data_IF_782473696796
#
_entry.id   IF_782473696796
#
_cell.length_a   1.000
_cell.length_b   1.000
_cell.length_c   1.000
_cell.angle_alpha   90.00
_cell.angle_beta   90.00
_cell.angle_gamma   90.00
#
_symmetry.space_group_name_H-M   'P 1'
#
loop_
_entity.id
_entity.type
_entity.pdbx_description
1 polymer ?
#
# COMPACT_ATOMS: atom_id res chain seq x y z
N UNK A 1 -38.33 -5.07 -44.43
CA UNK A 1 -38.03 -6.63 -44.18
C UNK A 1 -36.87 -6.52 -43.75
N UNK A 2 -36.45 -6.31 -42.52
CA UNK A 2 -35.10 -6.72 -42.16
C UNK A 2 -35.20 -7.83 -40.92
N UNK A 3 -34.44 -9.02 -41.63
CA UNK A 3 -33.89 -10.04 -41.02
C UNK A 3 -33.06 -9.92 -39.63
N UNK A 4 -33.69 -9.90 -38.93
CA UNK A 4 -32.74 -10.28 -37.40
C UNK A 4 -31.94 -11.83 -37.43
N UNK A 5 -30.58 -11.60 -37.60
CA UNK A 5 -29.42 -12.88 -36.94
C UNK A 5 -29.89 -13.03 -35.43
N UNK A 6 -29.95 -14.16 -35.70
CA UNK A 6 -30.07 -14.41 -33.70
C UNK A 6 -28.28 -14.80 -33.31
N UNK A 7 -28.10 -13.94 -32.53
CA UNK A 7 -26.37 -14.30 -32.18
C UNK A 7 -27.03 -15.00 -30.47
N UNK A 8 -26.72 -16.45 -30.75
CA UNK A 8 -27.09 -17.04 -29.69
C UNK A 8 -25.08 -17.43 -29.39
N UNK A 9 -24.99 -17.11 -28.41
CA UNK A 9 -24.23 -16.95 -27.43
C UNK A 9 -24.13 -17.91 -26.28
N UNK A 10 -23.63 -19.59 -26.94
CA UNK A 10 -23.91 -20.46 -25.74
C UNK A 10 -22.66 -20.23 -24.51
N UNK A 11 -23.06 -20.69 -23.66
CA UNK A 11 -21.98 -20.44 -22.39
C UNK A 11 -20.69 -21.32 -22.65
N UNK A 12 -19.63 -20.53 -23.31
CA UNK A 12 -18.51 -21.20 -23.54
C UNK A 12 -17.66 -21.61 -21.95
N UNK A 13 -17.15 -23.02 -22.56
CA UNK A 13 -16.36 -23.83 -21.26
C UNK A 13 -15.37 -23.21 -21.57
N UNK A 14 -14.69 -21.95 -21.44
CA UNK A 14 -13.71 -20.86 -21.45
C UNK A 14 -13.94 -20.69 -20.05
N UNK A 15 -15.11 -19.67 -19.58
CA UNK A 15 -15.12 -18.94 -18.18
C UNK A 15 -15.49 -19.90 -16.87
N UNK A 16 -15.67 -20.78 -17.30
CA UNK A 16 -15.18 -22.35 -16.13
C UNK A 16 -13.61 -22.86 -15.95
N UNK A 17 -13.31 -22.45 -16.84
CA UNK A 17 -11.29 -22.71 -17.30
C UNK A 17 -10.72 -21.85 -16.58
N UNK A 18 -10.90 -20.87 -17.10
CA UNK A 18 -10.72 -19.57 -16.51
C UNK A 18 -10.27 -19.49 -15.36
N UNK A 19 -11.87 -19.34 -14.31
CA UNK A 19 -11.71 -19.70 -13.06
C UNK A 19 -11.10 -20.32 -12.19
N UNK A 20 -10.77 -21.78 -12.83
CA UNK A 20 -9.80 -23.24 -12.37
C UNK A 20 -8.35 -22.37 -12.53
N UNK A 21 -7.65 -21.88 -13.63
CA UNK A 21 -6.63 -21.15 -14.20
C UNK A 21 -6.67 -19.98 -12.79
N UNK A 22 -7.05 -19.62 -12.70
CA UNK A 22 -6.46 -18.32 -11.95
C UNK A 22 -6.45 -19.36 -10.24
N UNK A 23 -7.59 -19.75 -9.93
CA UNK A 23 -7.48 -20.56 -8.63
C UNK A 23 -6.40 -21.16 -8.55
N UNK A 24 -5.82 -22.05 -9.62
CA UNK A 24 -4.44 -22.62 -9.46
C UNK A 24 -3.32 -21.92 -9.74
N UNK A 25 -3.31 -20.77 -10.18
CA UNK A 25 -2.48 -19.90 -9.76
C UNK A 25 -2.14 -19.43 -9.14
N UNK A 26 -3.33 -18.66 -8.09
CA UNK A 26 -3.40 -18.28 -7.10
C UNK A 26 -2.91 -19.34 -5.33
N UNK A 27 -3.38 -20.57 -5.28
CA UNK A 27 -3.05 -21.58 -5.04
C UNK A 27 -1.37 -21.80 -4.51
N UNK A 28 -0.87 -21.50 -6.08
CA UNK A 28 0.69 -21.40 -5.95
C UNK A 28 1.23 -20.43 -5.35
N UNK A 29 0.81 -19.62 -4.78
CA UNK A 29 0.97 -17.91 -4.40
C UNK A 29 2.78 -17.98 -4.17
N UNK A 30 3.35 -17.50 -4.54
CA UNK A 30 4.74 -16.77 -4.37
C UNK A 30 5.69 -17.51 -3.91
N UNK A 31 5.97 -19.21 -4.07
CA UNK A 31 6.77 -20.28 -3.83
C UNK A 31 6.58 -20.87 -5.08
N UNK A 32 8.06 -21.26 -5.30
CA UNK A 32 8.06 -22.32 -6.32
C UNK A 32 8.23 -23.81 -5.78
N UNK A 33 7.76 -23.94 -4.46
CA UNK A 33 6.97 -25.12 -3.79
C UNK A 33 5.46 -25.22 -4.58
N UNK A 34 4.82 -26.54 -4.75
CA UNK A 34 3.80 -27.03 -5.10
C UNK A 34 2.81 -27.09 -3.52
N UNK A 35 1.98 -26.03 -3.70
CA UNK A 35 0.63 -26.27 -2.51
C UNK A 35 -0.63 -26.78 -3.28
N UNK A 36 -0.93 -27.99 -2.39
CA UNK A 36 -1.79 -29.00 -3.48
C UNK A 36 -1.89 -29.48 -4.68
N UNK A 37 -0.62 -29.98 -4.65
CA UNK A 37 -0.10 -30.93 -6.02
C UNK A 37 -0.26 -30.74 -7.10
N UNK A 38 -0.72 -28.48 -7.60
CA UNK A 38 -0.86 -28.32 -8.86
C UNK A 38 0.92 -28.12 -8.96
N UNK A 39 1.22 -27.96 -10.32
CA UNK A 39 2.72 -27.84 -10.97
C UNK A 39 2.63 -27.15 -12.24
N UNK A 40 3.86 -26.12 -12.12
CA UNK A 40 3.60 -25.66 -13.59
C UNK A 40 4.74 -26.05 -14.40
N UNK A 41 4.70 -27.10 -15.53
CA UNK A 41 6.05 -27.31 -16.61
C UNK A 41 6.01 -26.19 -17.70
N UNK A 42 7.15 -26.11 -18.69
CA UNK A 42 7.34 -25.56 -19.70
C UNK A 42 5.78 -25.65 -20.65
N UNK A 43 5.67 -26.69 -20.87
CA UNK A 43 4.40 -27.19 -21.40
C UNK A 43 3.03 -27.69 -21.09
N UNK A 44 3.23 -28.03 -19.75
CA UNK A 44 1.35 -28.10 -19.14
C UNK A 44 1.36 -27.53 -17.53
N UNK A 45 0.16 -26.71 -17.55
CA UNK A 45 -0.04 -26.45 -16.04
C UNK A 45 -1.37 -27.79 -15.37
N UNK A 46 -0.90 -28.27 -14.54
CA UNK A 46 -1.41 -29.39 -13.68
C UNK A 46 -1.97 -28.77 -12.31
N UNK A 47 -3.43 -29.00 -12.98
CA UNK A 47 -4.63 -27.97 -11.58
C UNK A 47 -4.16 -29.13 -10.28
N UNK A 48 -4.51 -28.91 -8.98
CA UNK A 48 -4.99 -29.50 -7.85
C UNK A 48 -5.86 -30.68 -8.39
N UNK A 49 -6.93 -30.66 -9.01
CA UNK A 49 -7.76 -31.66 -9.73
C UNK A 49 -6.73 -32.99 -10.14
N UNK A 50 -5.88 -33.02 -10.68
CA UNK A 50 -5.06 -33.66 -11.75
C UNK A 50 -5.60 -33.01 -13.08
N UNK A 51 -6.05 -32.47 -13.50
CA UNK A 51 -6.00 -32.11 -15.10
C UNK A 51 -5.38 -31.15 -15.19
N UNK A 52 -4.96 -31.54 -16.79
CA UNK A 52 -3.60 -30.84 -17.17
C UNK A 52 -4.68 -29.84 -18.37
N UNK A 53 -3.70 -28.42 -18.50
CA UNK A 53 -3.56 -27.46 -19.59
C UNK A 53 -2.56 -27.54 -20.30
N UNK A 54 -2.33 -27.30 -21.54
CA UNK A 54 -1.47 -26.85 -22.51
C UNK A 54 -1.78 -25.52 -22.98
N UNK A 55 -1.30 -24.34 -22.31
CA UNK A 55 -1.53 -23.17 -22.83
C UNK A 55 -0.24 -22.47 -23.59
N UNK A 56 -0.66 -21.92 -24.50
CA UNK A 56 0.09 -21.23 -25.43
C UNK A 56 1.12 -19.80 -24.97
N UNK A 57 0.15 -19.68 -23.83
CA UNK A 57 1.09 -18.59 -23.26
C UNK A 57 0.36 -18.59 -21.30
N UNK A 58 1.57 -18.31 -20.88
CA UNK A 58 1.33 -18.26 -19.67
C UNK A 58 1.78 -16.70 -19.23
N UNK A 59 0.85 -16.45 -18.35
CA UNK A 59 0.71 -14.28 -17.70
C UNK A 59 1.15 -14.53 -16.39
N UNK A 60 1.45 -14.45 -15.52
CA UNK A 60 1.33 -14.97 -13.98
C UNK A 60 0.99 -14.25 -12.72
N UNK A 61 0.78 -12.57 -13.09
CA UNK A 61 -0.32 -12.09 -12.84
C UNK A 61 -0.51 -11.91 -11.38
N UNK A 62 1.07 -12.71 -10.59
CA UNK A 62 0.84 -12.41 -9.19
C UNK A 62 0.96 -11.74 -8.40
N UNK A 63 0.36 -10.55 -8.95
CA UNK A 63 0.78 -9.46 -7.31
C UNK A 63 1.97 -8.69 -7.24
N UNK A 64 1.95 -8.14 -5.85
CA UNK A 64 2.47 -7.88 -5.34
C UNK A 64 3.12 -8.16 -4.32
N UNK A 65 4.31 -7.51 -4.00
CA UNK A 65 5.23 -7.99 -2.31
C UNK A 65 5.12 -6.61 -1.98
N UNK A 66 4.34 -5.95 -1.34
CA UNK A 66 4.80 -4.49 -0.84
C UNK A 66 6.34 -4.65 0.37
N UNK A 67 6.86 -3.83 0.25
CA UNK A 67 8.02 -3.02 0.81
C UNK A 67 7.85 -1.95 1.18
N UNK A 68 7.81 -1.12 2.23
CA UNK A 68 7.63 0.25 3.05
C UNK A 68 8.99 0.59 2.76
N UNK A 69 9.59 1.45 1.97
CA UNK A 69 10.91 2.08 2.09
C UNK A 69 11.78 1.22 1.17
N UNK A 70 10.90 0.19 0.33
CA UNK A 70 11.72 -0.45 -0.60
C UNK A 70 13.32 -1.56 -0.13
N UNK A 71 13.12 -1.52 1.15
CA UNK A 71 14.15 -2.43 1.96
C UNK A 71 14.80 -1.23 2.26
N UNK A 72 15.44 -0.05 2.41
CA UNK A 72 16.30 0.29 2.90
C UNK A 72 15.97 0.21 4.53
N UNK A 73 17.42 0.33 5.16
CA UNK A 73 17.57 0.47 6.59
C UNK A 73 17.70 1.72 6.90
N UNK A 74 16.69 2.68 8.15
CA UNK A 74 16.95 3.53 8.71
C UNK A 74 17.82 3.42 9.99
N UNK A 75 18.37 4.82 10.16
CA UNK A 75 18.97 4.84 11.13
C UNK A 75 18.56 6.31 12.21
N UNK A 76 18.87 6.29 13.20
CA UNK A 76 18.85 7.61 14.03
C UNK A 76 20.00 7.63 15.27
N UNK A 77 20.99 8.58 14.94
CA UNK A 77 22.02 8.50 16.17
C UNK A 77 22.85 7.08 16.20
N UNK A 78 22.77 6.27 14.63
CA UNK A 78 23.50 5.18 14.79
C UNK A 78 22.70 3.74 15.35
N UNK A 79 21.44 3.97 16.16
CA UNK A 79 20.27 3.27 16.54
C UNK A 79 19.50 2.74 15.32
N UNK A 80 18.85 1.31 15.13
CA UNK A 80 18.13 0.96 14.26
C UNK A 80 16.61 1.36 14.41
N UNK A 81 16.03 2.02 13.15
CA UNK A 81 14.75 2.07 13.58
C UNK A 81 14.19 1.33 12.79
N UNK A 82 13.22 0.67 13.62
CA UNK A 82 11.94 -0.14 13.06
C UNK A 82 10.42 0.69 12.48
N UNK A 83 10.59 0.63 11.49
CA UNK A 83 9.35 1.61 11.00
C UNK A 83 7.42 1.29 11.13
N UNK A 84 7.88 -0.13 11.80
CA UNK A 84 6.35 -0.97 11.93
C UNK A 84 6.13 -0.26 13.53
N UNK A 85 7.27 0.08 14.18
CA UNK A 85 7.16 0.77 15.88
C UNK A 85 6.03 2.17 15.31
N UNK A 86 6.57 2.92 14.59
CA UNK A 86 6.65 4.44 14.75
C UNK A 86 4.88 4.56 13.76
N UNK A 87 4.31 5.54 14.36
CA UNK A 87 3.39 6.00 13.72
C UNK A 87 3.24 6.72 12.48
N UNK A 88 2.42 6.30 11.58
CA UNK A 88 2.75 8.20 10.40
C UNK A 88 1.82 9.28 10.80
N UNK A 89 2.86 10.01 11.04
CA UNK A 89 1.94 11.46 11.54
C UNK A 89 2.05 11.95 9.83
N UNK A 90 0.50 12.18 9.75
CA UNK A 90 -0.34 13.12 9.02
C UNK A 90 -0.37 12.47 7.25
N UNK A 91 -0.12 10.82 7.32
CA UNK A 91 0.82 10.23 5.92
C UNK A 91 1.13 10.84 5.63
N UNK A 92 2.76 11.30 5.76
CA UNK A 92 3.45 11.92 5.10
C UNK A 92 4.93 11.74 6.38
N UNK A 93 4.95 11.75 7.39
CA UNK A 93 6.72 11.62 7.71
C UNK A 93 6.33 10.44 8.80
N UNK A 94 7.24 10.10 9.68
CA UNK A 94 7.24 8.88 10.70
C UNK A 94 7.46 9.42 12.10
N UNK A 95 6.77 9.08 12.47
CA UNK A 95 6.88 9.16 14.26
C UNK A 95 8.51 8.88 15.22
N UNK A 96 8.95 9.78 15.73
CA UNK A 96 10.30 10.08 15.73
C UNK A 96 11.84 10.10 15.01
N UNK A 97 11.31 10.02 13.76
CA UNK A 97 12.35 9.83 12.86
C UNK A 97 12.69 11.50 12.29
N UNK A 98 13.66 11.84 12.18
CA UNK A 98 13.81 13.22 11.83
C UNK A 98 13.78 13.06 10.57
N UNK A 99 13.30 14.54 10.02
CA UNK A 99 13.04 14.67 8.12
C UNK A 99 12.95 13.71 7.34
N UNK A 100 12.72 12.51 8.25
CA UNK A 100 11.91 11.63 7.30
C UNK A 100 10.61 11.70 7.01
N UNK A 101 10.26 12.06 5.58
CA UNK A 101 9.08 11.93 4.53
C UNK A 101 9.08 10.99 3.55
N UNK A 102 7.33 10.44 3.53
CA UNK A 102 7.43 9.74 2.38
C UNK A 102 6.38 10.10 1.92
N UNK A 103 5.70 8.77 0.43
CA UNK A 103 4.57 9.32 -0.17
C UNK A 103 3.50 8.15 0.21
N UNK A 104 2.55 8.50 0.50
CA UNK A 104 1.29 7.84 0.90
C UNK A 104 0.15 7.94 -0.05
N UNK A 105 -0.52 6.90 -0.98
CA UNK A 105 -1.28 7.20 -2.21
C UNK A 105 -2.83 6.66 -0.83
N UNK A 106 -3.83 6.76 -1.48
CA UNK A 106 -5.11 6.56 -1.36
C UNK A 106 -5.33 4.97 -1.72
N UNK A 107 -5.87 4.42 -0.60
CA UNK A 107 -6.72 3.54 -1.00
C UNK A 107 -7.70 3.25 -2.04
N UNK A 108 -8.83 4.04 -2.17
CA UNK A 108 -9.96 4.25 -2.75
C UNK A 108 -10.12 5.59 -3.79
N UNK A 109 -8.93 5.28 -4.06
CA UNK A 109 -8.70 7.26 -5.40
C UNK A 109 -7.26 6.65 -5.61
N UNK A 110 -6.92 7.69 -6.62
CA UNK A 110 -5.66 7.03 -7.61
C UNK A 110 -4.38 7.77 -6.40
N UNK A 111 -2.99 6.77 -6.98
CA UNK A 111 -2.03 7.27 -5.71
C UNK A 111 -1.05 8.45 -6.69
N UNK A 112 -1.43 8.96 -7.83
CA UNK A 112 -0.84 10.30 -7.76
C UNK A 112 -1.30 11.65 -6.88
N UNK A 113 -3.01 11.28 -6.32
CA UNK A 113 -3.55 12.14 -5.75
C UNK A 113 -2.69 12.46 -4.14
N UNK A 114 -2.15 11.21 -3.90
CA UNK A 114 -1.35 11.28 -2.25
C UNK A 114 -0.35 12.09 -2.91
N UNK A 115 0.46 11.72 -3.79
CA UNK A 115 1.97 12.10 -4.27
C UNK A 115 1.85 13.84 -4.37
N UNK A 116 0.57 14.20 -4.78
CA UNK A 116 0.17 15.35 -4.79
C UNK A 116 0.65 16.32 -3.52
N UNK A 117 -0.55 15.70 -2.75
CA UNK A 117 -1.10 16.03 -0.97
C UNK A 117 0.19 16.01 -0.41
N UNK A 118 1.13 14.97 -0.27
CA UNK A 118 2.72 15.09 0.36
C UNK A 118 3.47 16.00 -0.20
N UNK A 119 3.52 16.24 -1.18
CA UNK A 119 4.40 17.20 -2.22
C UNK A 119 4.07 18.46 -1.13
N UNK A 120 2.58 19.43 -1.89
CA UNK A 120 2.49 20.44 -0.94
C UNK A 120 2.96 20.22 0.73
N UNK A 121 2.88 19.57 1.54
CA UNK A 121 2.98 19.26 2.78
C UNK A 121 4.78 19.93 2.36
N UNK A 122 5.19 18.59 2.64
CA UNK A 122 6.71 18.92 2.59
C UNK A 122 6.90 19.91 1.85
N UNK A 123 6.87 20.20 0.89
CA UNK A 123 7.64 21.60 0.59
C UNK A 123 6.90 23.36 1.88
N UNK A 124 5.73 22.80 2.12
CA UNK A 124 5.51 23.87 2.97
C UNK A 124 6.22 23.67 4.47
N UNK A 125 6.60 21.99 4.93
CA UNK A 125 6.83 22.11 6.06
C UNK A 125 9.09 22.84 5.99
N UNK A 126 9.39 22.43 4.38
CA UNK A 126 10.52 22.80 4.30
C UNK A 126 10.35 24.57 4.07
N UNK A 127 9.88 24.84 3.70
CA UNK A 127 9.83 26.68 3.63
C UNK A 127 9.75 26.83 5.31
N UNK A 128 8.76 26.42 5.98
CA UNK A 128 8.46 26.97 7.52
C UNK A 128 10.13 26.25 7.98
N UNK A 129 10.57 25.21 7.72
CA UNK A 129 12.33 25.27 8.52
C UNK A 129 13.29 26.21 8.14
N UNK A 130 13.24 26.77 6.94
CA UNK A 130 13.77 27.96 6.38
C UNK A 130 13.81 28.91 6.77
N UNK A 131 12.49 28.99 7.31
CA UNK A 131 11.81 30.47 7.96
C UNK A 131 12.35 30.29 9.87
N UNK A 132 12.45 29.69 9.88
CA UNK A 132 12.91 29.27 11.29
C UNK A 132 14.26 28.91 12.11
N UNK A 133 14.76 28.95 11.22
CA UNK A 133 16.63 28.95 11.22
C UNK A 133 17.00 27.22 11.24
N UNK A 134 15.86 26.35 11.56
CA UNK A 134 15.95 25.18 11.90
C UNK A 134 16.54 24.14 11.06
N UNK A 135 17.22 22.74 11.35
CA UNK A 135 18.00 21.84 10.33
C UNK A 135 17.23 20.63 10.51
N UNK A 136 16.33 20.14 11.77
CA UNK A 136 15.56 19.24 11.44
C UNK A 136 14.30 19.66 12.38
N UNK A 137 13.25 18.88 12.06
CA UNK A 137 12.03 18.56 12.24
C UNK A 137 11.54 17.00 12.89
N UNK A 138 10.74 17.11 13.65
CA UNK A 138 10.76 15.49 14.62
C UNK A 138 9.06 15.36 14.63
N UNK A 139 8.38 14.82 14.20
CA UNK A 139 6.97 14.52 14.67
C UNK A 139 6.92 14.25 16.14
N UNK A 140 6.24 14.47 17.09
CA UNK A 140 6.31 13.44 18.56
C UNK A 140 4.73 13.17 18.52
N UNK A 141 3.76 12.08 19.09
CA UNK A 141 3.12 11.53 19.76
C UNK A 141 2.55 12.75 21.13
N UNK A 142 1.31 13.81 20.68
CA UNK A 142 0.84 14.35 21.54
C UNK A 142 0.44 13.58 22.94
N UNK A 143 -0.16 14.41 24.25
CA UNK A 143 -0.45 14.00 25.14
C UNK A 143 -1.94 13.26 25.02
N UNK A 144 -2.48 13.57 23.72
CA UNK A 144 -3.86 13.11 23.56
C UNK A 144 -3.79 11.70 22.97
N UNK A 145 -2.81 11.25 22.11
CA UNK A 145 -2.09 10.52 21.50
C UNK A 145 -1.80 9.12 22.54
N UNK A 146 -1.22 9.34 23.54
CA UNK A 146 -0.81 8.49 24.51
C UNK A 146 -1.52 7.41 24.78
N UNK A 147 -2.71 6.73 24.61
CA UNK A 147 -4.08 5.98 24.37
C UNK A 147 -4.78 5.30 23.10
N UNK A 148 -3.89 5.65 22.10
CA UNK A 148 -4.58 5.67 20.44
C UNK A 148 -4.25 4.29 20.37
N UNK A 149 -5.27 3.22 19.96
CA UNK A 149 -5.39 2.09 19.45
C UNK A 149 -5.29 1.75 18.20
N UNK A 150 -3.86 1.59 17.47
CA UNK A 150 -3.18 1.48 16.68
C UNK A 150 -4.11 0.97 15.14
N UNK A 151 -4.59 1.57 14.24
CA UNK A 151 -4.97 1.27 12.98
C UNK A 151 -4.17 0.87 11.80
N UNK A 152 -4.42 0.03 11.40
CA UNK A 152 -4.34 -0.29 10.04
C UNK A 152 -3.69 0.73 8.63
N UNK A 153 -2.79 1.14 8.62
CA UNK A 153 -2.26 2.12 8.02
C UNK A 153 -2.78 2.45 6.19
N UNK A 154 -3.36 0.94 5.72
CA UNK A 154 -4.26 0.53 4.53
C UNK A 154 -5.17 -0.11 5.24
N UNK A 155 -7.02 0.22 4.84
CA UNK A 155 -8.03 -0.46 5.41
C UNK A 155 -8.22 -1.09 3.63
N UNK A 156 -7.35 -2.48 3.19
CA UNK A 156 -7.47 -3.19 1.98
C UNK A 156 -8.17 -4.78 2.46
N UNK A 157 -8.73 -5.26 2.05
CA UNK A 157 -8.89 -7.20 1.58
C UNK A 157 -7.80 -7.77 0.79
N UNK A 158 -7.75 -6.97 -0.05
CA UNK A 158 -6.61 -8.06 -0.64
C UNK A 158 -5.41 -8.64 0.02
N UNK A 159 -5.05 -9.92 -0.22
CA UNK A 159 -4.29 -10.93 0.37
C UNK A 159 -2.99 -10.12 0.47
N UNK A 160 -2.62 -9.54 -0.60
CA UNK A 160 -0.75 -9.06 -0.53
C UNK A 160 -0.94 -7.40 0.51
N UNK A 161 -2.12 -6.78 0.91
CA UNK A 161 -2.08 -6.06 1.86
C UNK A 161 -1.94 -7.12 3.26
N UNK A 162 -2.81 -7.97 3.59
CA UNK A 162 -2.44 -8.54 4.74
C UNK A 162 -0.94 -8.95 5.20
N UNK A 163 -0.86 -9.20 4.03
CA UNK A 163 0.78 -9.68 4.30
C UNK A 163 1.39 -8.65 5.05
N UNK A 164 1.47 -7.56 4.08
CA UNK A 164 2.06 -6.20 4.38
C UNK A 164 1.47 -5.46 5.35
N UNK A 165 0.72 -5.59 6.19
CA UNK A 165 0.61 -4.85 7.89
C UNK A 165 1.95 -5.01 8.43
N UNK A 166 2.57 -6.45 8.70
CA UNK A 166 3.28 -6.78 9.23
C UNK A 166 4.83 -5.62 9.44
N UNK A 167 5.05 -4.97 7.96
CA UNK A 167 5.91 -4.42 7.58
C UNK A 167 5.62 -2.90 7.36
N UNK A 168 4.56 -2.19 8.15
CA UNK A 168 3.72 -0.76 7.65
C UNK A 168 4.01 -0.29 8.91
N UNK A 169 4.20 1.02 9.01
CA UNK A 169 3.71 2.00 10.10
C UNK A 169 2.79 1.83 10.64
N UNK A 170 2.00 2.11 12.00
CA UNK A 170 0.93 2.12 12.54
C UNK A 170 0.23 3.34 11.90
N UNK A 171 -1.06 3.26 12.00
CA UNK A 171 -1.96 4.25 11.57
C UNK A 171 -2.51 4.84 13.05
N UNK A 172 -3.53 5.36 13.20
CA UNK A 172 -4.30 6.59 14.33
C UNK A 172 -5.71 7.04 13.94
N UNK A 173 -6.34 7.71 14.67
CA UNK A 173 -6.91 8.84 14.50
C UNK A 173 -6.54 10.60 14.74
N UNK A 174 -7.59 11.49 13.71
CA UNK A 174 -7.08 12.50 13.55
C UNK A 174 -5.90 12.99 12.51
N UNK A 175 -4.99 13.06 13.38
CA UNK A 175 -3.45 13.54 12.73
C UNK A 175 -2.82 12.15 11.92
N UNK A 176 -2.59 11.04 12.82
CA UNK A 176 -2.38 9.78 12.48
C UNK A 176 -3.15 9.05 12.08
N UNK A 177 -4.52 9.72 11.26
CA UNK A 177 -5.64 9.03 10.05
C UNK A 177 -4.68 8.93 8.97
N UNK A 178 -5.14 8.13 8.70
CA UNK A 178 -4.75 7.44 6.86
C UNK A 178 -5.76 8.49 5.91
N UNK A 179 -5.20 8.48 4.84
CA UNK A 179 -5.95 9.84 3.86
C UNK A 179 -7.13 8.85 3.27
N UNK A 180 -7.76 9.67 3.38
CA UNK A 180 -9.73 9.31 3.00
C UNK A 180 -10.01 9.73 1.89
N UNK A 181 -9.78 11.20 2.03
CA UNK A 181 -10.30 12.33 0.65
C UNK A 181 -9.65 13.15 0.45
N UNK A 182 -9.43 13.35 -0.83
CA UNK A 182 -8.29 13.97 -1.69
C UNK A 182 -8.47 15.61 -1.20
N UNK A 183 -9.94 16.03 -1.31
CA UNK A 183 -10.29 17.74 -1.47
C UNK A 183 -9.56 18.57 0.14
N UNK A 184 -9.90 17.26 1.31
CA UNK A 184 -9.89 17.36 2.71
C UNK A 184 -8.59 17.78 3.13
N UNK A 185 -7.73 16.15 2.65
CA UNK A 185 -6.34 16.28 2.75
C UNK A 185 -5.41 17.54 2.32
N UNK A 186 -5.99 17.45 1.26
CA UNK A 186 -5.42 19.15 0.08
C UNK A 186 -5.45 19.95 0.87
N UNK A 187 -6.81 20.19 1.81
CA UNK A 187 -6.71 21.49 2.43
C UNK A 187 -5.97 21.73 4.02
N UNK A 188 -6.00 20.22 4.42
CA UNK A 188 -5.34 20.25 5.48
C UNK A 188 -3.41 20.41 5.36
N UNK A 189 -3.29 19.70 4.32
CA UNK A 189 -1.39 19.98 3.30
C UNK A 189 -1.29 21.01 3.32
N UNK A 190 -2.37 22.39 2.64
CA UNK A 190 -2.60 23.47 2.17
C UNK A 190 -1.88 24.50 3.40
N UNK A 191 -3.57 24.58 4.40
CA UNK A 191 -4.04 24.85 5.93
C UNK A 191 -3.90 24.30 7.13
N UNK A 192 -3.89 23.10 7.01
CA UNK A 192 -3.33 22.93 8.72
C UNK A 192 -2.34 23.52 9.33
N UNK A 193 -2.69 22.80 10.39
CA UNK A 193 -1.23 23.18 11.45
C UNK A 193 -0.03 22.52 11.39
N UNK A 194 0.92 22.86 11.15
CA UNK A 194 2.72 22.12 11.16
C UNK A 194 3.06 22.69 12.53
N UNK A 195 2.53 22.78 13.60
CA UNK A 195 3.24 23.24 14.31
C UNK A 195 2.94 22.77 15.89
N UNK A 196 2.08 22.73 16.12
CA UNK A 196 1.62 21.77 17.65
C UNK A 196 2.27 20.56 17.43
N UNK A 197 2.74 19.91 16.96
CA UNK A 197 3.40 18.26 17.52
C UNK A 197 4.36 18.07 16.48
N UNK A 198 5.04 19.19 16.30
CA UNK A 198 6.51 18.89 15.78
C UNK A 198 7.75 19.82 16.47
N UNK A 199 8.46 18.81 17.01
CA UNK A 199 9.57 18.95 17.06
C UNK A 199 10.52 19.86 16.39
N UNK A 200 11.22 20.83 16.92
CA UNK A 200 12.02 22.00 15.76
C UNK A 200 13.61 22.04 16.34
N UNK A 201 14.88 21.96 15.63
CA UNK A 201 15.97 22.43 16.01
C UNK A 201 16.96 22.60 15.32
#
# INVERSE_FOLDING_TARGET
MLQRIPTYISPLPLVDKLAQVERAIFACGSSPTPQNGSSVTEDEIVLASGAKLRPDIIVTATGLKLRIGGGIQFFVDDDPVNIVDGFSWKGFMLQDVPNLAFVSGYYNAAWTLGAEVTGVAVVRLLRQMKSRGVSYVIPRLGKSDQNLEPQLFFKISSTYVKDAIKYTPKGGTGRLAHRWNYFFDLAKASWGDHKSDLEYF
#
